data_IF_533888323065
#
_entry.id   IF_533888323065
#
_cell.length_a   1.000
_cell.length_b   1.000
_cell.length_c   1.000
_cell.angle_alpha   90.00
_cell.angle_beta   90.00
_cell.angle_gamma   90.00
#
_symmetry.space_group_name_H-M   'P 1'
#
loop_
_entity.id
_entity.type
_entity.pdbx_description
1 polymer ?
#
# COMPACT_ATOMS: atom_id res chain seq x y z
N UNK A 1 -23.24 2.38 35.60
CA UNK A 1 -22.45 3.20 34.66
C UNK A 1 -21.69 2.14 33.50
N UNK A 2 -22.26 2.40 32.29
CA UNK A 2 -21.74 1.64 31.32
C UNK A 2 -20.58 2.36 30.76
N UNK A 3 -19.39 1.79 30.63
CA UNK A 3 -17.79 2.18 30.17
C UNK A 3 -18.26 2.63 28.77
N UNK A 4 -17.76 4.25 28.56
CA UNK A 4 -17.23 4.90 27.35
C UNK A 4 -16.42 4.83 26.60
N UNK A 5 -15.88 3.12 26.81
CA UNK A 5 -14.65 3.02 25.95
C UNK A 5 -14.51 2.47 24.76
N UNK A 6 -15.79 2.13 24.35
CA UNK A 6 -15.41 1.65 22.70
C UNK A 6 -16.03 2.30 21.98
N UNK A 7 -16.51 3.87 22.08
CA UNK A 7 -17.43 4.66 20.79
C UNK A 7 -16.02 5.14 20.03
N UNK A 8 -14.51 5.65 20.98
CA UNK A 8 -13.79 6.06 20.12
C UNK A 8 -12.89 5.54 19.37
N UNK A 9 -12.58 4.72 19.67
CA UNK A 9 -11.41 3.74 18.81
C UNK A 9 -11.01 3.93 17.53
N UNK A 10 -12.39 4.18 16.96
CA UNK A 10 -11.99 4.47 15.39
C UNK A 10 -11.85 5.96 14.95
N UNK A 11 -12.92 6.90 15.56
CA UNK A 11 -12.74 8.10 15.25
C UNK A 11 -11.35 8.54 15.88
N UNK A 12 -10.57 8.18 16.72
CA UNK A 12 -9.64 8.55 17.27
C UNK A 12 -8.28 7.93 16.11
N UNK A 13 -8.54 7.01 15.68
CA UNK A 13 -7.56 6.66 15.09
C UNK A 13 -7.70 7.18 13.37
N UNK A 14 -8.30 7.84 13.27
CA UNK A 14 -8.89 8.48 11.81
C UNK A 14 -8.59 9.90 12.46
N UNK A 15 -8.73 10.57 13.44
CA UNK A 15 -8.46 11.83 13.84
C UNK A 15 -6.63 12.38 14.17
N UNK A 16 -5.70 11.06 14.82
CA UNK A 16 -4.91 10.98 15.11
C UNK A 16 -3.85 10.95 13.40
N UNK A 17 -4.53 10.00 12.28
CA UNK A 17 -4.00 9.57 11.44
C UNK A 17 -3.98 11.20 10.26
N UNK A 18 -5.26 11.79 10.06
CA UNK A 18 -5.12 12.99 9.75
C UNK A 18 -4.10 13.97 9.95
N UNK A 19 -4.13 14.36 11.71
CA UNK A 19 -3.27 15.11 12.20
C UNK A 19 -1.82 15.00 11.71
N UNK A 20 -1.55 13.44 11.73
CA UNK A 20 -0.09 13.63 11.29
C UNK A 20 0.51 13.67 9.81
N UNK A 21 -0.97 13.19 9.19
CA UNK A 21 -0.51 13.02 7.47
C UNK A 21 -0.19 14.61 7.43
N UNK A 22 -0.87 15.35 7.71
CA UNK A 22 -1.07 17.16 8.05
C UNK A 22 0.37 17.60 7.86
N UNK A 23 1.16 16.98 9.11
CA UNK A 23 2.19 17.58 10.10
C UNK A 23 3.29 17.41 8.71
N UNK A 24 3.17 15.75 8.46
CA UNK A 24 4.15 14.99 7.32
C UNK A 24 4.20 15.64 6.27
N UNK A 25 3.24 16.06 5.35
CA UNK A 25 3.36 16.44 3.99
C UNK A 25 3.78 18.65 4.53
N UNK A 26 3.18 18.68 5.63
CA UNK A 26 3.74 20.46 5.43
C UNK A 26 5.19 20.50 5.63
N UNK A 27 5.57 19.61 6.72
CA UNK A 27 6.91 19.86 7.68
C UNK A 27 7.93 18.78 7.71
N UNK A 28 7.52 17.71 6.75
CA UNK A 28 8.15 16.38 6.28
C UNK A 28 7.79 15.29 7.48
N UNK A 29 8.63 14.35 7.17
CA UNK A 29 8.58 13.20 7.86
C UNK A 29 9.34 13.36 9.47
N UNK A 30 10.46 13.36 9.09
CA UNK A 30 11.70 13.15 9.92
C UNK A 30 11.70 14.55 10.88
N UNK A 31 11.11 15.82 10.51
CA UNK A 31 11.47 16.83 11.51
C UNK A 31 10.12 16.65 12.31
N UNK A 32 9.05 15.82 12.33
CA UNK A 32 7.89 15.53 12.86
C UNK A 32 8.29 14.68 14.29
N UNK A 33 7.46 14.98 15.76
CA UNK A 33 7.26 13.85 16.20
C UNK A 33 6.26 13.05 17.04
N UNK A 34 6.04 11.87 17.34
CA UNK A 34 5.03 11.76 17.77
C UNK A 34 4.02 12.69 19.24
N UNK A 35 5.23 12.94 19.66
CA UNK A 35 4.59 13.98 20.66
C UNK A 35 4.14 14.56 20.30
N UNK A 36 4.62 15.66 18.86
CA UNK A 36 3.60 16.59 18.40
C UNK A 36 1.99 16.62 17.70
N UNK A 37 2.47 15.13 16.68
CA UNK A 37 1.29 14.56 16.76
C UNK A 37 0.26 14.18 17.70
N UNK A 38 0.82 13.81 18.61
CA UNK A 38 -0.15 13.49 20.05
C UNK A 38 -0.94 14.89 20.94
N UNK A 39 -0.17 16.00 20.72
CA UNK A 39 -0.46 16.79 21.22
C UNK A 39 -1.83 17.62 20.14
N UNK A 40 -1.30 17.75 18.70
CA UNK A 40 -2.06 18.20 18.02
C UNK A 40 -3.43 17.69 17.58
N UNK A 41 -3.52 16.19 17.80
CA UNK A 41 -4.69 15.40 17.88
C UNK A 41 -5.40 15.18 19.56
N UNK A 42 -5.03 15.88 20.37
CA UNK A 42 -5.54 16.06 21.74
C UNK A 42 -5.46 14.85 22.03
N UNK A 43 -4.67 13.76 22.11
CA UNK A 43 -4.27 12.63 22.91
C UNK A 43 -2.91 12.39 23.59
N UNK A 44 -3.00 11.51 24.48
CA UNK A 44 -1.75 11.17 25.10
C UNK A 44 -0.65 10.20 23.83
N UNK A 45 1.03 10.37 24.12
CA UNK A 45 1.45 9.85 22.86
C UNK A 45 1.38 7.96 23.51
N UNK A 46 1.17 7.42 24.32
CA UNK A 46 0.42 6.29 24.40
C UNK A 46 -0.05 5.57 23.91
N UNK A 47 -1.69 7.09 23.84
CA UNK A 47 -2.39 6.81 22.91
C UNK A 47 -2.47 6.71 21.47
N UNK A 48 -1.34 7.15 20.86
CA UNK A 48 -0.96 7.36 19.40
C UNK A 48 -0.42 5.97 19.42
N UNK A 49 0.80 5.51 19.96
CA UNK A 49 1.09 4.27 20.33
C UNK A 49 0.26 2.88 20.04
N UNK A 50 -1.11 3.10 20.89
CA UNK A 50 -1.93 1.85 21.24
C UNK A 50 -2.52 1.63 19.55
N UNK A 51 -2.53 3.26 18.86
CA UNK A 51 -3.22 2.51 17.59
C UNK A 51 -2.50 2.91 16.65
N UNK A 52 -1.37 3.19 16.79
CA UNK A 52 0.17 3.09 15.40
C UNK A 52 1.20 2.42 16.24
N UNK A 53 1.22 1.10 16.19
CA UNK A 53 2.57 0.67 16.84
C UNK A 53 4.20 1.28 16.84
N UNK A 54 4.16 2.44 15.22
CA UNK A 54 5.24 2.53 14.67
C UNK A 54 4.98 4.09 14.36
N UNK A 55 5.85 5.07 14.39
CA UNK A 55 5.41 6.47 13.42
C UNK A 55 5.48 6.62 11.75
N UNK A 56 6.48 5.20 11.53
CA UNK A 56 5.76 5.14 9.96
C UNK A 56 4.42 4.43 9.77
N UNK A 57 4.02 3.67 10.71
CA UNK A 57 2.33 3.23 10.57
C UNK A 57 1.47 4.69 10.74
N UNK A 58 1.71 5.76 11.37
CA UNK A 58 1.30 7.10 11.05
C UNK A 58 0.86 7.53 9.36
N UNK A 59 1.76 7.49 8.98
CA UNK A 59 1.66 7.75 7.26
C UNK A 59 1.78 6.88 6.23
N UNK A 60 1.69 5.48 6.65
CA UNK A 60 1.45 4.15 5.75
C UNK A 60 0.55 3.25 6.23
N UNK A 61 -0.75 3.72 6.88
CA UNK A 61 -1.97 2.83 7.64
C UNK A 61 -2.62 1.95 6.75
N UNK A 62 -2.53 1.72 5.58
CA UNK A 62 -3.02 1.04 4.32
C UNK A 62 -2.83 -0.26 4.53
N UNK A 63 -1.76 -0.88 5.26
CA UNK A 63 -0.64 -2.05 4.79
C UNK A 63 -1.93 -3.62 5.61
N UNK A 64 -3.03 -3.10 6.00
CA UNK A 64 -4.15 -3.72 6.64
C UNK A 64 -5.11 -3.99 5.57
N UNK A 65 -5.24 -3.36 4.77
CA UNK A 65 -6.26 -3.03 3.27
C UNK A 65 -5.64 -3.93 2.20
N UNK A 66 -4.51 -3.38 2.04
CA UNK A 66 -3.31 -4.24 1.46
C UNK A 66 -3.58 -5.75 1.59
N UNK A 67 -3.08 -5.85 2.71
CA UNK A 67 -3.30 -7.55 3.48
C UNK A 67 -4.87 -8.49 3.03
N UNK A 68 -5.63 -7.54 3.29
CA UNK A 68 -6.82 -8.03 3.25
C UNK A 68 -7.44 -8.36 1.59
N UNK A 69 -7.20 -7.21 0.73
CA UNK A 69 -7.12 -7.52 -0.79
C UNK A 69 -6.26 -8.44 -1.41
N UNK A 70 -5.20 -9.01 -0.88
CA UNK A 70 -4.38 -10.18 -1.75
C UNK A 70 -5.10 -10.76 -0.84
N UNK A 71 -5.82 -11.52 0.38
CA UNK A 71 -6.64 -12.35 0.64
C UNK A 71 -7.75 -12.70 0.02
N UNK A 72 -8.43 -11.82 -0.12
CA UNK A 72 -9.73 -11.90 -0.85
C UNK A 72 -9.35 -12.20 -2.46
N UNK A 73 -7.97 -11.39 -3.05
CA UNK A 73 -7.97 -12.14 -4.49
C UNK A 73 -7.59 -13.40 -4.47
N UNK A 74 -7.00 -13.96 -3.51
CA UNK A 74 -6.85 -15.65 -3.49
C UNK A 74 -8.35 -16.54 -3.17
N UNK A 75 -9.03 -16.01 -1.75
CA UNK A 75 -10.27 -16.58 -1.76
C UNK A 75 -11.29 -16.63 -2.40
N UNK A 76 -11.61 -15.68 -2.99
CA UNK A 76 -12.82 -15.01 -3.67
C UNK A 76 -12.94 -14.99 -4.58
N UNK A 77 -12.02 -15.72 -5.92
CA UNK A 77 -12.26 -16.05 -6.74
C UNK A 77 -12.98 -16.51 -7.81
N UNK A 78 -13.88 -16.66 -7.23
CA UNK A 78 -14.93 -17.50 -7.79
C UNK A 78 -14.93 -18.58 -9.02
N UNK A 79 -13.59 -19.63 -8.42
CA UNK A 79 -12.77 -20.54 -9.76
C UNK A 79 -12.59 -19.59 -10.72
N UNK A 80 -11.72 -18.64 -11.05
CA UNK A 80 -10.60 -18.30 -11.85
C UNK A 80 -9.51 -18.34 -11.43
N UNK A 81 -8.30 -19.09 -12.46
CA UNK A 81 -7.23 -19.12 -12.06
C UNK A 81 -6.84 -17.17 -11.01
N UNK A 82 -5.45 -17.89 -10.17
CA UNK A 82 -5.23 -16.86 -9.13
C UNK A 82 -4.45 -15.59 -9.81
N UNK A 83 -3.96 -16.03 -11.01
CA UNK A 83 -3.38 -14.23 -11.81
C UNK A 83 -4.22 -13.44 -12.30
N UNK A 84 -5.24 -14.31 -12.71
CA UNK A 84 -6.57 -13.74 -13.14
C UNK A 84 -7.40 -12.58 -12.07
N UNK A 85 -7.45 -13.46 -11.14
CA UNK A 85 -8.27 -12.53 -10.07
C UNK A 85 -7.48 -11.59 -9.59
N UNK A 86 -5.92 -11.36 -9.40
CA UNK A 86 -4.65 -10.81 -8.67
C UNK A 86 -4.35 -9.53 -10.00
N UNK A 87 -4.73 -10.17 -11.24
CA UNK A 87 -4.89 -8.83 -12.55
C UNK A 87 -6.47 -8.20 -12.59
N UNK A 88 -7.48 -8.66 -12.11
CA UNK A 88 -8.82 -7.87 -11.78
C UNK A 88 -8.78 -7.09 -10.58
N UNK A 89 -8.17 -7.72 -9.89
CA UNK A 89 -7.95 -6.37 -8.27
C UNK A 89 -7.04 -5.54 -8.41
N UNK A 90 -6.10 -5.57 -9.14
CA UNK A 90 -4.74 -4.54 -9.82
C UNK A 90 -5.45 -3.66 -10.40
N UNK A 91 -6.36 -3.67 -11.32
CA UNK A 91 -7.15 -3.25 -12.17
C UNK A 91 -8.20 -2.54 -12.17
N UNK A 92 -8.58 -2.91 -11.14
CA UNK A 92 -10.00 -2.72 -10.44
C UNK A 92 -9.45 -1.18 -9.55
N UNK A 93 -8.23 -1.24 -8.26
CA UNK A 93 -7.84 -0.74 -8.04
C UNK A 93 -7.61 0.61 -8.53
N UNK A 94 -6.66 -0.09 -9.83
CA UNK A 94 -6.50 1.67 -10.64
C UNK A 94 -7.44 2.21 -11.51
N UNK A 95 -8.59 1.84 -11.92
CA UNK A 95 -9.51 2.19 -12.68
C UNK A 95 -10.83 2.67 -11.00
N UNK A 96 -10.86 2.81 -10.04
CA UNK A 96 -10.94 3.38 -8.86
C UNK A 96 -10.37 4.32 -8.53
N UNK A 97 -9.43 4.48 -8.85
CA UNK A 97 -8.21 5.75 -8.05
C UNK A 97 -7.92 5.14 -6.97
N UNK A 98 -8.21 3.84 -6.32
CA UNK A 98 -8.15 3.39 -5.46
C UNK A 98 -6.62 4.14 -4.71
N UNK A 99 -6.60 4.45 -3.51
CA UNK A 99 -4.93 4.70 -2.61
C UNK A 99 -3.73 4.28 -2.96
N UNK A 100 -3.76 2.57 -2.28
CA UNK A 100 -3.27 1.53 -3.27
C UNK A 100 -2.57 1.26 -4.62
N UNK A 101 -3.50 2.20 -5.19
CA UNK A 101 -2.69 2.12 -6.70
C UNK A 101 -1.62 3.15 -7.03
N UNK A 102 -2.09 3.80 -6.35
CA UNK A 102 -0.49 5.06 -6.63
C UNK A 102 -0.76 6.27 -7.98
N UNK A 103 -2.01 6.15 -8.20
CA UNK A 103 -2.92 6.77 -9.20
C UNK A 103 -3.86 7.78 -8.54
N UNK A 104 -3.57 8.43 -8.21
CA UNK A 104 -4.17 10.00 -7.75
C UNK A 104 -3.28 10.83 -8.01
N UNK A 105 -3.63 12.12 -8.66
CA UNK A 105 -3.21 13.51 -8.80
C UNK A 105 -2.65 13.94 -7.92
N UNK A 106 -3.37 13.51 -6.34
CA UNK A 106 -3.35 14.18 -5.20
C UNK A 106 -2.08 13.48 -3.98
N UNK A 107 -1.75 12.75 -5.10
CA UNK A 107 -0.35 11.78 -4.60
C UNK A 107 0.55 12.13 -4.43
N UNK A 108 1.03 13.50 -5.46
CA UNK A 108 2.17 13.88 -5.54
C UNK A 108 2.91 13.94 -3.78
N UNK A 109 2.36 14.73 -3.09
CA UNK A 109 2.65 15.10 -1.50
C UNK A 109 3.09 14.00 -0.96
N UNK A 110 2.52 12.67 -0.73
CA UNK A 110 2.79 11.43 -0.27
C UNK A 110 3.90 10.70 -0.84
N UNK A 111 4.19 10.67 -2.10
CA UNK A 111 5.18 9.99 -3.01
C UNK A 111 6.35 11.24 -2.28
N UNK A 112 6.52 12.41 -2.43
CA UNK A 112 7.45 13.64 -1.87
C UNK A 112 7.84 13.24 -0.42
N UNK A 113 6.98 12.79 0.38
CA UNK A 113 7.41 12.98 1.83
C UNK A 113 7.88 11.09 2.10
N UNK A 114 7.56 10.36 1.41
CA UNK A 114 8.29 8.73 1.49
C UNK A 114 9.64 8.89 1.17
N UNK A 115 9.75 9.18 -0.44
CA UNK A 115 10.94 9.42 -1.28
C UNK A 115 11.95 10.59 -0.12
N UNK A 116 11.58 11.38 0.58
CA UNK A 116 12.50 12.24 1.26
C UNK A 116 12.95 11.72 2.96
N UNK A 117 12.39 10.39 3.02
CA UNK A 117 12.96 9.62 4.32
C UNK A 117 13.10 8.14 4.25
N UNK A 118 14.01 7.94 4.84
CA UNK A 118 14.71 6.77 4.30
C UNK A 118 14.22 6.10 5.44
N UNK A 119 13.88 6.41 6.32
CA UNK A 119 12.57 5.55 7.55
C UNK A 119 11.40 5.16 6.80
N UNK A 120 10.67 5.76 5.99
CA UNK A 120 9.92 5.76 5.15
C UNK A 120 10.15 4.35 3.94
N UNK A 121 10.88 5.02 3.63
CA UNK A 121 11.40 4.11 2.06
C UNK A 121 11.76 2.78 3.27
N UNK A 122 12.43 2.55 4.02
CA UNK A 122 12.62 0.77 4.81
C UNK A 122 11.59 0.48 4.85
N UNK A 123 10.56 1.17 5.70
CA UNK A 123 9.12 0.70 5.96
C UNK A 123 8.28 0.12 5.16
N UNK A 124 8.34 0.57 3.79
CA UNK A 124 7.66 -0.07 2.91
C UNK A 124 8.16 -0.86 2.07
N UNK A 125 9.73 -1.11 2.13
CA UNK A 125 10.10 -2.46 1.96
C UNK A 125 9.55 -3.28 2.97
N UNK A 126 9.69 -3.15 3.92
CA UNK A 126 9.21 -4.08 5.35
C UNK A 126 8.10 -4.42 4.50
N UNK A 127 6.41 -3.50 4.84
CA UNK A 127 5.30 -4.03 4.15
C UNK A 127 5.29 -4.72 3.00
N UNK A 128 6.29 -4.61 1.84
CA UNK A 128 6.34 -5.35 0.46
C UNK A 128 6.42 -7.02 0.90
N UNK A 129 7.69 -6.79 2.06
CA UNK A 129 8.09 -8.69 2.69
C UNK A 129 6.84 -8.97 3.24
N UNK A 130 6.09 -8.65 4.07
CA UNK A 130 5.24 -8.85 4.76
C UNK A 130 3.71 -9.33 3.60
N UNK A 131 3.06 -8.34 2.89
CA UNK A 131 2.43 -8.68 1.28
C UNK A 131 3.11 -9.68 0.93
N UNK A 132 3.86 -10.11 0.50
CA UNK A 132 4.73 -11.52 -0.16
C UNK A 132 4.49 -12.29 0.72
N UNK A 133 4.85 -12.76 2.00
CA UNK A 133 4.86 -13.44 3.09
C UNK A 133 2.53 -13.84 3.14
N UNK A 134 2.39 -12.69 2.94
CA UNK A 134 0.84 -12.91 3.02
C UNK A 134 0.36 -13.84 2.14
N UNK A 135 0.97 -13.51 0.70
CA UNK A 135 -0.18 -14.44 -0.45
C UNK A 135 0.75 -15.60 -0.99
N UNK A 136 2.19 -15.35 -0.39
CA UNK A 136 2.79 -17.42 -0.20
C UNK A 136 2.20 -17.50 0.86
N UNK A 137 1.97 -17.75 1.87
CA UNK A 137 0.65 -18.48 2.97
C UNK A 137 -0.83 -18.64 2.44
N UNK A 138 -1.37 -17.37 1.90
CA UNK A 138 -2.95 -17.75 1.05
C UNK A 138 -2.72 -18.84 0.10
N UNK A 139 -1.54 -18.53 -0.68
CA UNK A 139 -1.75 -19.78 -1.93
C UNK A 139 -0.99 -21.09 -1.67
N UNK A 140 -0.47 -21.44 -0.38
CA UNK A 140 0.13 -22.10 0.22
C UNK A 140 -1.38 -23.19 0.79
N UNK A 141 -2.14 -22.28 1.26
CA UNK A 141 -3.56 -22.65 1.81
C UNK A 141 -4.56 -23.31 0.74
N UNK A 142 -4.32 -23.16 -0.23
CA UNK A 142 -5.78 -22.83 -1.46
C UNK A 142 -5.76 -24.23 -2.04
N UNK A 143 -6.45 -24.75 -2.18
CA UNK A 143 -6.05 -26.38 -2.85
C UNK A 143 -6.16 -26.33 -4.40
N UNK A 144 -6.65 -25.29 -4.93
CA UNK A 144 -6.96 -25.13 -6.43
C UNK A 144 -5.83 -24.52 -6.83
N UNK A 145 -3.99 -23.98 -5.96
CA UNK A 145 -3.44 -23.36 -6.79
C UNK A 145 -2.56 -24.67 -6.79
N UNK A 146 -1.90 -24.80 -8.12
CA UNK A 146 -0.77 -25.94 -8.19
C UNK A 146 0.49 -25.34 -8.39
N UNK A 147 1.24 -24.05 -8.55
CA UNK A 147 2.28 -23.52 -8.64
C UNK A 147 3.17 -23.12 -7.49
N UNK A 148 4.20 -22.70 -7.71
CA UNK A 148 5.28 -22.31 -6.18
C UNK A 148 4.36 -20.69 -6.19
N UNK A 149 3.83 -20.76 -5.01
CA UNK A 149 3.64 -19.97 -3.97
C UNK A 149 4.75 -19.00 -3.90
N UNK A 150 5.84 -19.51 -3.19
CA UNK A 150 6.99 -18.52 -3.14
C UNK A 150 7.64 -17.90 -4.61
N UNK A 151 7.88 -18.22 -5.16
CA UNK A 151 8.25 -17.89 -6.79
C UNK A 151 7.12 -16.61 -7.35
N UNK A 152 5.72 -17.52 -7.51
CA UNK A 152 4.57 -16.10 -7.44
C UNK A 152 4.39 -15.10 -6.78
N UNK A 153 4.42 -15.04 -5.42
CA UNK A 153 4.85 -14.25 -4.59
C UNK A 153 5.34 -13.00 -4.69
N UNK A 154 6.65 -13.74 -4.77
CA UNK A 154 7.87 -12.51 -4.95
C UNK A 154 7.66 -11.97 -6.27
N UNK A 155 7.66 -12.76 -7.57
CA UNK A 155 7.36 -12.02 -8.61
C UNK A 155 6.56 -10.94 -9.01
N UNK A 156 5.12 -11.32 -8.38
CA UNK A 156 4.10 -10.34 -8.37
C UNK A 156 4.31 -9.04 -7.58
N UNK A 157 5.21 -9.34 -6.03
CA UNK A 157 4.89 -8.29 -5.60
C UNK A 157 6.03 -7.25 -5.79
N UNK A 158 7.01 -7.56 -6.48
CA UNK A 158 8.58 -7.08 -6.92
C UNK A 158 8.43 -6.10 -8.47
N UNK A 159 7.24 -7.07 -9.11
CA UNK A 159 6.92 -6.29 -10.22
C UNK A 159 5.42 -5.45 -10.10
N UNK A 160 4.77 -5.43 -8.87
CA UNK A 160 3.95 -4.68 -8.89
C UNK A 160 4.63 -3.48 -8.54
N UNK A 161 6.04 -3.62 -7.20
CA UNK A 161 6.54 -2.50 -7.03
C UNK A 161 7.42 -2.18 -7.67
N UNK A 162 7.47 -2.32 -8.68
CA UNK A 162 8.38 -1.95 -9.65
C UNK A 162 7.68 -0.99 -10.97
N UNK A 163 6.54 -0.82 -10.94
CA UNK A 163 4.86 -0.08 -11.25
C UNK A 163 4.89 0.86 -10.67
N UNK A 164 4.89 0.73 -9.29
CA UNK A 164 4.51 1.89 -8.44
C UNK A 164 5.41 2.83 -8.14
N UNK A 165 6.82 2.38 -7.84
CA UNK A 165 8.15 2.68 -8.28
C UNK A 165 8.50 4.04 -9.20
N UNK A 166 8.56 3.70 -10.49
CA UNK A 166 8.15 4.36 -11.55
C UNK A 166 6.77 5.55 -11.68
N UNK A 167 5.50 4.87 -11.21
CA UNK A 167 5.06 5.97 -11.27
C UNK A 167 5.44 7.47 -10.29
N UNK A 168 5.71 6.72 -8.77
CA UNK A 168 6.26 7.81 -8.20
C UNK A 168 6.98 8.78 -8.57
N UNK A 169 7.87 8.15 -9.61
CA UNK A 169 9.20 8.73 -10.27
C UNK A 169 8.61 10.04 -11.20
N UNK A 170 7.73 9.26 -11.99
CA UNK A 170 7.14 10.12 -13.26
C UNK A 170 6.04 11.64 -12.44
N UNK A 171 5.46 10.81 -11.67
CA UNK A 171 4.56 11.96 -10.44
C UNK A 171 6.04 13.14 -9.88
N UNK A 172 6.79 12.95 -9.19
CA UNK A 172 8.01 13.42 -8.91
C UNK A 172 9.00 14.29 -9.93
N UNK A 173 9.07 13.83 -10.74
CA UNK A 173 9.57 14.72 -12.35
C UNK A 173 8.70 15.14 -12.77
N UNK A 174 7.23 15.55 -12.34
CA UNK A 174 6.50 16.44 -12.77
C UNK A 174 5.75 16.21 -14.11
N UNK A 175 5.61 15.35 -14.37
CA UNK A 175 5.30 14.55 -15.89
C UNK A 175 3.46 14.85 -15.82
N UNK A 176 3.08 14.70 -17.50
CA UNK A 176 1.81 15.10 -17.11
C UNK A 176 0.80 13.93 -17.12
N UNK A 177 -0.20 14.27 -16.01
CA UNK A 177 -1.16 13.35 -15.02
C UNK A 177 -1.12 12.24 -16.36
N UNK A 178 -1.82 12.86 -17.62
CA UNK A 178 -2.59 11.64 -18.70
C UNK A 178 -1.22 10.44 -18.93
N UNK A 179 0.39 10.85 -19.16
CA UNK A 179 1.54 10.02 -19.62
C UNK A 179 1.28 9.02 -18.39
N UNK A 180 1.14 9.60 -16.96
CA UNK A 180 1.70 8.79 -15.95
C UNK A 180 0.45 7.54 -15.64
N UNK A 181 -0.24 8.33 -16.27
CA UNK A 181 -2.24 7.10 -15.98
C UNK A 181 -1.80 5.84 -17.33
N UNK A 182 -1.75 6.10 -18.37
CA UNK A 182 -1.69 5.65 -19.09
C UNK A 182 -0.16 4.52 -19.10
N UNK A 183 0.75 5.07 -18.62
CA UNK A 183 2.18 4.57 -18.64
C UNK A 183 2.12 3.59 -17.28
N UNK A 184 1.09 3.41 -16.12
CA UNK A 184 0.89 2.78 -14.96
C UNK A 184 0.38 1.74 -15.65
N UNK A 185 -1.05 1.98 -16.87
CA UNK A 185 -2.00 1.12 -16.87
C UNK A 185 -1.40 -0.25 -18.05
N UNK A 186 -0.36 0.70 -18.83
CA UNK A 186 0.60 -0.13 -19.66
C UNK A 186 1.39 -1.53 -19.05
N UNK A 187 2.01 -0.15 -17.70
CA UNK A 187 2.91 -1.72 -17.19
C UNK A 187 2.38 -2.63 -16.31
N UNK A 188 1.29 -2.14 -15.36
CA UNK A 188 0.64 -3.39 -14.84
C UNK A 188 -0.25 -4.38 -16.06
N UNK A 189 -0.22 -4.33 -17.42
CA UNK A 189 -0.39 -5.15 -18.33
C UNK A 189 0.45 -6.08 -18.49
N UNK A 190 1.66 -5.54 -18.28
CA UNK A 190 3.03 -5.73 -18.93
C UNK A 190 2.95 -6.76 -18.08
N UNK A 191 3.28 -6.36 -16.82
CA UNK A 191 3.28 -7.36 -15.34
C UNK A 191 2.46 -8.77 -15.65
N UNK A 192 1.38 -8.46 -16.01
CA UNK A 192 0.59 -9.79 -15.69
C UNK A 192 0.97 -10.74 -17.11
N UNK A 193 1.12 -10.33 -18.38
CA UNK A 193 1.49 -10.72 -19.34
C UNK A 193 3.24 -11.96 -19.10
N UNK A 194 3.97 -10.81 -18.51
CA UNK A 194 4.84 -11.55 -17.94
C UNK A 194 5.09 -12.45 -16.59
N UNK A 195 4.11 -12.53 -16.04
CA UNK A 195 3.89 -13.44 -15.34
C UNK A 195 3.17 -14.64 -16.03
N UNK A 196 2.45 -14.70 -16.51
CA UNK A 196 1.78 -15.78 -17.37
C UNK A 196 2.80 -15.68 -18.41
N UNK A 197 3.08 -15.47 -19.43
CA UNK A 197 4.20 -15.68 -20.90
C UNK A 197 5.20 -16.07 -20.60
N UNK A 198 6.28 -15.48 -19.02
CA UNK A 198 7.88 -14.81 -18.93
C UNK A 198 8.03 -13.56 -19.51
N UNK A 199 9.05 -12.75 -19.37
CA UNK A 199 9.38 -11.90 -19.47
C UNK A 199 9.96 -11.86 -21.12
N UNK A 200 9.36 -11.17 -22.14
CA UNK A 200 10.30 -10.80 -22.90
C UNK A 200 11.54 -10.24 -23.24
N UNK A 201 12.46 -11.52 -24.06
CA UNK A 201 13.80 -11.05 -24.32
C UNK A 201 14.26 -10.57 -26.30
N UNK A 202 13.46 -10.11 -26.42
CA UNK A 202 13.47 -9.29 -27.61
C UNK A 202 12.92 -8.51 -28.23
#
# INVERSE_FOLDING_TARGET
>A
MPRTGERGGPQTRARIREVANGLFIERGYDAVTVAEVAREAGVSSVTVFNHFPRKEDLFLDRTDDAVELLRSAVRDRAGADVLTSLRDTAFRLFDERHPLSGVDERSAPFFRTVAGSPALIARVREIVSELQATLTDELGRDPGFRGDATLLSAFFLAGYSAVMVETARKVLEGQAWGIVVDDHRRRLGQLFDALRDGVPTR
#
